data_IF_826282660480
#
_entry.id   IF_826282660480
#
_cell.length_a   1.000
_cell.length_b   1.000
_cell.length_c   1.000
_cell.angle_alpha   90.00
_cell.angle_beta   90.00
_cell.angle_gamma   90.00
#
_symmetry.space_group_name_H-M   'P 1'
#
loop_
_entity.id
_entity.type
_entity.pdbx_description
1 polymer ?
#
# COMPACT_ATOMS: atom_id res chain seq x y z
N UNK A 1 -3.41 4.00 3.71
CA UNK A 1 -4.12 2.88 2.44
C UNK A 1 -2.88 3.17 1.51
N UNK A 2 -2.22 1.90 0.96
CA UNK A 2 -1.38 2.02 -0.29
C UNK A 2 -2.72 2.59 -1.23
N UNK A 3 -2.29 3.76 -2.03
CA UNK A 3 -2.83 4.00 -3.40
C UNK A 3 -2.34 3.32 -4.54
N UNK A 4 -3.78 2.37 -5.21
CA UNK A 4 -2.83 1.64 -6.69
C UNK A 4 -3.08 2.57 -7.83
N UNK A 5 -4.06 3.55 -7.34
CA UNK A 5 -4.39 4.62 -8.58
C UNK A 5 -4.76 5.79 -7.82
N UNK A 6 -5.22 6.74 -8.63
CA UNK A 6 -5.65 7.84 -7.92
C UNK A 6 -6.37 8.13 -9.66
N UNK A 7 -7.23 9.85 -9.37
CA UNK A 7 -7.46 10.08 -10.63
C UNK A 7 -7.00 11.64 -10.61
N UNK A 8 -6.62 12.25 -11.29
CA UNK A 8 -6.01 14.12 -11.54
C UNK A 8 -6.91 14.27 -12.46
N UNK A 9 -7.20 15.48 -11.71
CA UNK A 9 -8.47 16.71 -12.38
C UNK A 9 -8.21 18.56 -12.41
N UNK A 10 -8.20 18.32 -14.15
CA UNK A 10 -7.89 19.96 -14.56
C UNK A 10 -9.23 20.38 -14.44
N UNK A 11 -9.62 21.39 -13.78
CA UNK A 11 -11.28 22.12 -14.25
C UNK A 11 -10.99 23.55 -14.79
N UNK A 12 -9.95 24.37 -14.82
CA UNK A 12 -9.35 25.31 -15.60
C UNK A 12 -8.37 25.34 -16.45
N UNK A 13 -8.85 25.21 -17.36
CA UNK A 13 -9.91 24.98 -18.39
C UNK A 13 -9.88 23.62 -18.46
N UNK A 14 -11.15 22.85 -18.98
CA UNK A 14 -11.13 21.21 -18.95
C UNK A 14 -10.61 20.86 -20.24
N UNK A 15 -10.27 21.44 -21.03
CA UNK A 15 -9.82 21.12 -22.48
C UNK A 15 -8.26 20.46 -22.69
N UNK A 16 -7.47 20.63 -21.14
CA UNK A 16 -6.24 20.30 -21.20
C UNK A 16 -5.58 18.92 -21.02
N UNK A 17 -4.62 18.67 -21.24
CA UNK A 17 -3.68 17.16 -20.79
C UNK A 17 -3.16 16.94 -19.56
N UNK A 18 -3.30 15.89 -18.88
CA UNK A 18 -2.01 15.36 -18.33
C UNK A 18 -0.60 14.96 -18.83
N UNK A 19 0.36 15.92 -18.51
CA UNK A 19 1.21 14.17 -18.57
C UNK A 19 2.51 14.39 -17.07
N UNK A 20 3.02 13.43 -17.07
CA UNK A 20 4.11 13.12 -15.96
C UNK A 20 5.19 13.92 -16.38
N UNK A 21 5.99 14.36 -15.51
CA UNK A 21 6.87 15.43 -15.24
C UNK A 21 8.23 14.35 -15.44
N UNK A 22 9.08 15.00 -16.39
CA UNK A 22 11.01 14.48 -16.35
C UNK A 22 11.05 14.12 -14.61
N UNK A 23 11.50 13.24 -14.75
CA UNK A 23 12.16 12.88 -13.54
C UNK A 23 11.64 12.40 -12.49
N UNK A 24 10.12 12.15 -12.91
CA UNK A 24 9.81 10.98 -11.91
C UNK A 24 10.23 9.55 -11.81
N UNK A 25 9.80 8.84 -10.37
CA UNK A 25 10.17 7.87 -10.17
C UNK A 25 9.70 6.61 -11.27
N UNK A 26 10.43 5.61 -11.67
CA UNK A 26 9.07 4.54 -12.15
C UNK A 26 8.22 4.16 -12.08
N UNK A 27 7.09 3.41 -12.80
CA UNK A 27 6.18 2.63 -11.89
C UNK A 27 4.86 3.45 -11.93
N UNK A 28 4.86 4.73 -12.16
CA UNK A 28 3.59 5.50 -12.41
C UNK A 28 3.02 5.55 -14.17
N UNK A 29 1.44 5.16 -14.20
CA UNK A 29 1.47 5.00 -15.31
C UNK A 29 0.10 5.88 -15.42
N UNK A 30 0.24 7.12 -16.61
CA UNK A 30 -0.82 7.68 -16.82
C UNK A 30 -1.52 7.64 -17.67
N UNK A 31 -3.40 7.39 -17.47
CA UNK A 31 -4.26 7.23 -18.68
C UNK A 31 -4.54 8.21 -19.76
N UNK A 32 -5.20 8.17 -20.85
CA UNK A 32 -5.65 8.98 -21.77
C UNK A 32 -6.76 10.16 -20.33
N UNK A 33 -6.01 11.51 -20.76
CA UNK A 33 -6.79 12.27 -20.26
C UNK A 33 -8.36 12.96 -21.29
N UNK A 34 -9.25 12.83 -20.74
CA UNK A 34 -10.85 13.35 -21.03
C UNK A 34 -11.67 14.31 -20.63
N UNK A 35 -11.41 15.52 -20.80
CA UNK A 35 -12.68 16.22 -20.37
C UNK A 35 -11.65 16.61 -19.12
N UNK A 36 -10.22 17.33 -18.57
CA UNK A 36 -9.39 17.64 -18.12
C UNK A 36 -9.09 16.42 -16.87
N UNK A 37 -9.60 15.06 -16.86
CA UNK A 37 -9.35 14.37 -16.14
C UNK A 37 -8.83 13.57 -16.44
N UNK A 38 -8.02 12.35 -16.01
CA UNK A 38 -6.93 11.32 -16.23
C UNK A 38 -7.15 10.30 -14.87
N UNK A 39 -6.90 9.04 -15.46
CA UNK A 39 -6.75 8.07 -14.13
C UNK A 39 -5.02 7.99 -14.19
N UNK A 40 -4.59 7.51 -13.25
CA UNK A 40 -3.25 7.24 -13.17
C UNK A 40 -3.06 5.98 -12.45
N UNK A 41 -1.78 4.85 -12.67
CA UNK A 41 -2.03 3.72 -11.71
C UNK A 41 -0.45 3.76 -11.49
N UNK A 42 -0.40 3.00 -10.30
CA UNK A 42 0.88 2.76 -9.55
C UNK A 42 1.30 1.13 -9.24
N UNK A 43 2.23 0.95 -9.82
CA UNK A 43 3.14 -0.76 -9.28
C UNK A 43 3.17 -0.87 -7.93
N UNK A 44 3.38 -1.49 -7.88
CA UNK A 44 3.16 -2.37 -5.82
C UNK A 44 4.66 -1.89 -5.53
N UNK A 45 5.38 -1.67 -6.41
CA UNK A 45 7.09 -0.96 -5.94
C UNK A 45 6.66 0.05 -5.93
N UNK A 46 6.19 1.26 -6.69
CA UNK A 46 5.83 2.51 -6.84
C UNK A 46 6.18 3.45 -5.40
N UNK A 47 6.95 3.56 -4.77
CA UNK A 47 7.20 4.70 -3.71
C UNK A 47 7.78 5.98 -3.56
N UNK A 48 7.35 7.21 -2.64
CA UNK A 48 8.06 8.56 -3.20
C UNK A 48 7.04 9.21 -4.26
N UNK A 49 7.65 10.73 -4.37
CA UNK A 49 6.62 12.00 -4.94
C UNK A 49 6.97 11.36 -6.65
N UNK A 50 5.55 11.84 -6.82
CA UNK A 50 5.04 12.06 -8.24
C UNK A 50 4.53 13.23 -8.95
N UNK A 51 5.15 14.19 -10.04
CA UNK A 51 4.58 15.05 -10.46
C UNK A 51 3.73 14.99 -11.62
N UNK A 52 3.02 15.56 -11.58
CA UNK A 52 1.80 15.39 -12.58
C UNK A 52 1.50 17.00 -12.96
N UNK A 53 1.37 17.68 -14.61
CA UNK A 53 1.95 18.52 -15.20
C UNK A 53 0.66 18.66 -15.84
N UNK A 54 -0.45 19.42 -15.72
CA UNK A 54 -1.56 19.86 -16.46
C UNK A 54 -1.27 21.31 -17.22
N UNK A 55 -1.50 20.79 -18.96
CA UNK A 55 -1.38 21.89 -19.71
C UNK A 55 -2.39 21.91 -20.47
N UNK A 56 -3.15 23.11 -20.21
CA UNK A 56 -4.36 24.11 -20.95
C UNK A 56 -3.59 25.16 -21.72
N UNK A 57 -4.10 25.55 -22.77
CA UNK A 57 -3.88 27.35 -23.36
C UNK A 57 -2.67 27.82 -23.18
N UNK A 58 -1.75 27.13 -22.74
CA UNK A 58 -0.40 27.91 -22.78
C UNK A 58 0.08 27.71 -21.51
N UNK A 59 -0.77 27.71 -20.37
CA UNK A 59 -0.46 27.52 -19.23
C UNK A 59 -0.55 26.44 -19.03
N UNK A 60 0.52 26.00 -17.54
CA UNK A 60 0.78 24.99 -17.09
C UNK A 60 0.88 24.76 -15.28
N UNK A 61 0.03 24.14 -14.89
CA UNK A 61 0.35 23.85 -13.67
C UNK A 61 0.49 22.29 -12.90
N UNK A 62 1.51 22.08 -11.70
CA UNK A 62 1.89 20.99 -11.22
C UNK A 62 1.23 20.37 -9.94
N UNK A 63 0.63 18.94 -10.74
CA UNK A 63 0.24 18.57 -8.70
C UNK A 63 1.05 17.52 -8.55
N UNK A 64 1.57 17.38 -7.34
CA UNK A 64 2.58 16.29 -6.60
C UNK A 64 1.32 15.33 -6.06
N UNK A 65 1.60 13.93 -6.39
CA UNK A 65 1.11 12.65 -5.52
C UNK A 65 2.17 12.04 -4.91
N UNK A 66 1.82 11.74 -3.57
CA UNK A 66 2.56 11.20 -3.11
C UNK A 66 2.38 9.80 -2.70
N UNK A 67 2.72 8.69 -3.24
CA UNK A 67 2.74 7.13 -3.23
C UNK A 67 3.35 6.80 -1.67
N UNK A 68 2.30 6.26 -0.73
CA UNK A 68 3.57 5.41 0.07
C UNK A 68 3.98 4.20 -0.21
N UNK A 69 5.13 3.61 0.27
CA UNK A 69 5.31 1.73 -0.02
C UNK A 69 4.47 0.88 0.22
N UNK A 70 3.90 0.10 -0.23
CA UNK A 70 3.11 -1.36 -0.01
C UNK A 70 3.84 -1.87 1.05
N UNK A 71 3.64 -2.18 2.39
CA UNK A 71 4.06 -2.97 3.63
C UNK A 71 4.48 -4.81 2.55
N UNK A 72 5.30 -5.30 2.67
CA UNK A 72 5.36 -7.00 2.59
C UNK A 72 4.99 -7.59 3.70
N UNK A 73 4.03 -8.63 4.26
CA UNK A 73 3.77 -9.35 4.95
C UNK A 73 4.44 -10.19 5.06
N UNK A 74 5.75 -10.47 4.27
CA UNK A 74 6.24 -11.64 3.95
C UNK A 74 5.80 -12.73 3.34
N UNK A 75 6.21 -14.00 3.59
CA UNK A 75 5.92 -14.90 2.96
C UNK A 75 4.90 -16.19 3.88
N UNK A 76 4.25 -17.19 3.37
CA UNK A 76 2.93 -17.52 4.37
C UNK A 76 4.12 -18.80 5.29
N UNK A 77 3.86 -19.05 6.60
CA UNK A 77 4.49 -19.79 7.36
C UNK A 77 3.43 -20.94 7.76
N UNK A 78 4.13 -22.26 7.65
CA UNK A 78 3.52 -23.64 7.56
C UNK A 78 3.85 -23.68 9.01
N UNK A 79 3.73 -23.94 10.38
CA UNK A 79 4.14 -24.80 11.32
C UNK A 79 2.86 -25.75 12.16
N UNK A 80 3.32 -26.29 12.95
CA UNK A 80 2.76 -27.33 13.99
C UNK A 80 1.76 -26.55 14.67
N UNK A 81 0.59 -27.56 15.44
CA UNK A 81 0.28 -27.25 15.97
C UNK A 81 0.76 -26.80 17.49
N UNK A 82 0.77 -26.18 18.50
CA UNK A 82 1.42 -26.04 19.34
C UNK A 82 2.11 -25.05 18.98
N UNK A 83 2.83 -24.86 17.93
CA UNK A 83 3.74 -24.22 17.65
C UNK A 83 4.31 -22.27 17.77
N UNK A 84 5.12 -21.75 17.40
CA UNK A 84 5.29 -20.81 17.26
C UNK A 84 5.48 -19.87 15.95
N UNK A 85 5.74 -18.96 15.46
CA UNK A 85 5.92 -18.08 14.48
C UNK A 85 6.30 -16.58 14.63
N UNK A 86 7.10 -16.35 13.92
CA UNK A 86 7.33 -14.68 14.14
C UNK A 86 6.89 -13.94 12.85
N UNK A 87 5.96 -13.47 12.96
CA UNK A 87 5.34 -12.31 11.62
C UNK A 87 5.99 -11.15 11.34
N UNK A 88 7.19 -11.20 10.25
CA UNK A 88 8.09 -10.04 10.03
C UNK A 88 7.43 -9.01 8.83
N UNK A 89 7.27 -8.03 9.16
CA UNK A 89 6.66 -7.01 7.77
C UNK A 89 8.20 -6.19 7.65
N UNK A 90 8.02 -6.18 5.99
CA UNK A 90 9.27 -5.31 5.56
C UNK A 90 8.92 -4.50 4.42
N UNK A 91 9.48 -3.52 4.47
CA UNK A 91 9.48 -2.54 3.39
C UNK A 91 8.39 -1.67 3.47
N UNK A 92 8.00 -0.87 4.87
CA UNK A 92 8.97 -0.61 5.72
C UNK A 92 8.40 -1.61 7.30
N UNK A 93 9.15 -1.37 8.11
CA UNK A 93 9.18 -2.40 9.40
C UNK A 93 8.61 -1.54 10.39
N UNK A 94 7.85 -0.83 10.08
CA UNK A 94 6.92 0.49 11.06
C UNK A 94 5.53 0.08 11.30
N UNK A 95 5.07 -1.21 10.11
CA UNK A 95 3.55 -1.67 10.35
C UNK A 95 3.03 -2.11 12.06
N UNK A 96 1.88 -2.26 12.23
CA UNK A 96 1.43 -3.08 13.18
C UNK A 96 0.53 -3.93 12.67
N UNK A 97 0.66 -5.29 13.52
CA UNK A 97 0.11 -6.37 13.17
C UNK A 97 -1.34 -6.94 13.92
N UNK A 98 -2.08 -7.31 13.02
CA UNK A 98 -3.61 -7.33 13.71
C UNK A 98 -3.88 -8.57 13.12
N UNK A 99 -5.17 -9.81 13.59
CA UNK A 99 -5.64 -10.66 13.42
C UNK A 99 -6.71 -10.14 11.84
N UNK A 100 -6.75 -11.11 11.40
CA UNK A 100 -7.71 -10.65 10.60
C UNK A 100 -9.52 -10.88 11.27
N UNK A 101 -10.76 -10.20 10.72
CA UNK A 101 -11.80 -10.53 11.49
C UNK A 101 -12.43 -11.57 10.66
N UNK A 102 -12.83 -13.19 11.61
CA UNK A 102 -13.42 -14.42 11.29
C UNK A 102 -12.34 -15.70 10.99
N UNK A 103 -10.68 -14.97 11.52
CA UNK A 103 -10.38 -15.83 12.04
C UNK A 103 -10.75 -17.01 12.92
N UNK A 104 -10.19 -18.40 12.93
CA UNK A 104 -11.25 -19.56 13.80
C UNK A 104 -10.45 -19.26 15.12
N UNK A 105 -10.73 -19.73 16.08
CA UNK A 105 -10.21 -19.78 17.65
C UNK A 105 -9.01 -20.36 17.37
N UNK A 106 -7.65 -20.15 18.11
CA UNK A 106 -6.71 -21.25 18.18
C UNK A 106 -5.52 -20.16 17.98
N UNK A 107 -5.55 -19.20 17.32
CA UNK A 107 -4.29 -17.98 17.29
C UNK A 107 -3.95 -17.10 18.04
N UNK A 108 -3.08 -16.96 18.65
CA UNK A 108 -3.13 -15.41 19.36
C UNK A 108 -1.86 -15.03 19.08
N UNK A 109 -1.80 -13.48 18.68
CA UNK A 109 -1.20 -12.77 18.20
C UNK A 109 -0.50 -11.57 19.58
N UNK A 110 0.57 -11.90 19.62
CA UNK A 110 1.66 -10.78 20.51
C UNK A 110 1.59 -9.27 20.05
N UNK A 111 2.11 -8.52 21.16
CA UNK A 111 2.17 -7.27 20.55
C UNK A 111 3.38 -7.17 19.28
N UNK A 112 2.77 -6.18 18.58
CA UNK A 112 3.45 -5.60 17.42
C UNK A 112 4.61 -4.35 17.84
N UNK A 113 5.94 -5.34 17.51
CA UNK A 113 7.18 -3.87 18.02
C UNK A 113 8.23 -4.12 16.82
N UNK A 114 8.07 -3.12 16.27
CA UNK A 114 8.60 -2.66 14.92
C UNK A 114 8.68 -3.93 13.60
N UNK A 115 7.46 -3.65 13.43
CA UNK A 115 6.78 -4.35 12.31
C UNK A 115 7.59 -6.28 12.09
N UNK A 116 7.58 -6.48 13.48
CA UNK A 116 7.26 -8.13 13.95
C UNK A 116 6.05 -8.34 14.99
N UNK A 117 5.67 -9.40 14.82
CA UNK A 117 4.68 -9.80 16.15
C UNK A 117 4.85 -11.64 16.15
N UNK A 118 4.83 -11.89 17.30
CA UNK A 118 4.67 -12.97 17.51
C UNK A 118 3.31 -13.93 17.50
N UNK A 119 3.22 -14.96 16.54
CA UNK A 119 2.39 -15.70 16.71
C UNK A 119 2.24 -17.02 17.66
N UNK A 120 1.42 -17.31 18.52
CA UNK A 120 1.19 -19.12 18.78
C UNK A 120 -0.19 -19.31 18.55
N UNK A 121 0.16 -21.08 18.04
CA UNK A 121 -1.18 -21.51 17.72
C UNK A 121 -1.05 -22.53 18.69
N UNK A 122 -2.62 -22.55 19.32
CA UNK A 122 -2.86 -23.81 20.09
C UNK A 122 -3.25 -25.23 19.59
N UNK A 123 -2.85 -26.19 19.99
CA UNK A 123 -2.99 -27.74 19.83
C UNK A 123 -4.09 -28.19 19.43
N UNK A 124 -5.44 -27.28 19.47
CA UNK A 124 -6.73 -27.96 19.32
C UNK A 124 -7.32 -28.24 17.66
N UNK A 125 -5.91 -28.26 16.81
CA UNK A 125 -6.80 -28.44 15.46
C UNK A 125 -5.62 -29.02 14.42
N UNK A 126 -6.51 -29.78 13.74
CA UNK A 126 -5.95 -30.68 12.81
C UNK A 126 -5.86 -29.72 11.28
N UNK A 127 -4.71 -28.77 10.60
CA UNK A 127 -4.16 -28.25 9.71
C UNK A 127 -5.48 -27.06 9.55
N UNK A 128 -5.36 -25.54 9.96
CA UNK A 128 -6.12 -24.47 9.99
C UNK A 128 -5.30 -23.54 9.52
N UNK A 129 -6.08 -22.28 8.60
CA UNK A 129 -4.95 -21.51 8.37
C UNK A 129 -5.58 -19.94 8.83
N UNK A 130 -5.08 -19.14 9.33
CA UNK A 130 -5.33 -17.90 10.17
C UNK A 130 -4.59 -16.68 9.12
N UNK A 131 -5.41 -15.79 9.18
CA UNK A 131 -4.67 -14.46 8.23
C UNK A 131 -4.52 -13.63 9.72
N UNK A 132 -3.08 -12.94 9.15
CA UNK A 132 -2.59 -11.54 9.63
C UNK A 132 -2.52 -10.74 8.74
N UNK A 133 -3.18 -9.33 8.94
CA UNK A 133 -2.95 -8.00 8.52
C UNK A 133 -1.97 -6.95 9.11
N UNK A 134 -0.84 -6.51 8.19
CA UNK A 134 0.17 -5.72 8.40
C UNK A 134 -0.25 -4.73 8.32
N UNK A 135 -1.07 -3.21 8.95
CA UNK A 135 -1.13 -2.14 8.43
C UNK A 135 0.07 -1.12 9.49
N UNK A 136 0.52 -0.33 7.89
CA UNK A 136 1.07 0.55 8.35
C UNK A 136 0.76 1.81 9.41
N UNK A 137 1.32 2.14 10.59
CA UNK A 137 1.28 3.74 10.94
C UNK A 137 1.44 4.72 9.96
N UNK A 138 0.20 5.64 9.87
CA UNK A 138 0.62 6.44 8.82
C UNK A 138 1.20 7.94 10.02
N UNK A 139 2.24 8.08 10.07
CA UNK A 139 2.87 9.44 10.99
C UNK A 139 2.50 10.61 10.00
N UNK A 140 1.25 11.27 9.85
CA UNK A 140 0.96 12.29 9.50
C UNK A 140 1.30 13.00 10.34
N UNK A 141 2.72 14.01 9.80
CA UNK A 141 3.13 15.48 9.99
C UNK A 141 1.90 16.66 10.44
#
# INVERSE_FOLDING_TARGET
MFRSSTILTGTGPNTGTWSSQTGNPSGAVIGTTINGVAPVTFTNSSAGNYFFIYTADGCTDTTRVTVMVKPSAGVDQNICAGGTTLLTGTGPNTGTWTSQSGNPAGANLGSTMSGVAMVSLQMLHLEITFSFILQMVVLIP
#
